data_IF_395768242397
#
_entry.id   IF_395768242397
#
_cell.length_a   1.000
_cell.length_b   1.000
_cell.length_c   1.000
_cell.angle_alpha   90.00
_cell.angle_beta   90.00
_cell.angle_gamma   90.00
#
_symmetry.space_group_name_H-M   'P 1'
#
loop_
_entity.id
_entity.type
_entity.pdbx_description
1 polymer ?
#
# COMPACT_ATOMS: atom_id res chain seq x y z
N UNK A 1 -20.69 6.85 35.12
CA UNK A 1 -21.07 5.68 34.37
C UNK A 1 -20.11 6.17 33.03
N UNK A 2 -18.98 4.96 33.51
CA UNK A 2 -17.45 4.74 32.31
C UNK A 2 -17.93 3.89 31.20
N UNK A 3 -18.64 4.25 29.66
CA UNK A 3 -18.77 4.10 28.69
C UNK A 3 -17.07 3.56 28.31
N UNK A 4 -16.96 2.14 28.34
CA UNK A 4 -15.78 1.82 27.75
C UNK A 4 -15.83 2.06 25.88
N UNK A 5 -14.98 3.08 26.02
CA UNK A 5 -14.41 2.91 24.26
C UNK A 5 -13.95 2.09 23.98
N UNK A 6 -13.65 1.04 23.17
CA UNK A 6 -13.23 0.27 22.41
C UNK A 6 -12.26 0.99 21.41
N UNK A 7 -10.87 0.71 22.01
CA UNK A 7 -10.09 1.19 20.99
C UNK A 7 -10.10 0.31 18.87
N UNK A 8 -10.90 0.92 18.66
CA UNK A 8 -10.63 0.58 17.18
C UNK A 8 -9.38 1.28 16.35
N UNK A 9 -8.09 0.95 16.56
CA UNK A 9 -7.65 1.14 15.31
C UNK A 9 -7.46 -0.15 14.40
N UNK A 10 -8.24 0.36 13.28
CA UNK A 10 -8.52 -0.32 12.27
C UNK A 10 -6.93 -0.89 11.13
N UNK A 11 -6.68 -1.60 11.50
CA UNK A 11 -5.77 -2.22 10.94
C UNK A 11 -5.25 -3.63 10.92
N UNK A 12 -4.66 -3.72 12.47
CA UNK A 12 -4.06 -4.96 12.92
C UNK A 12 -5.12 -5.83 13.71
N UNK A 13 -5.66 -7.04 13.33
CA UNK A 13 -6.56 -7.57 13.75
C UNK A 13 -5.57 -8.87 14.45
N UNK A 14 -4.36 -8.23 15.91
CA UNK A 14 -4.18 -9.23 16.10
C UNK A 14 -4.61 -10.17 17.20
N UNK A 15 -4.25 -11.54 16.52
CA UNK A 15 -5.30 -12.36 17.47
C UNK A 15 -6.17 -11.93 18.21
N UNK A 16 -7.52 -11.64 18.23
CA UNK A 16 -8.70 -11.78 18.78
C UNK A 16 -8.72 -12.97 19.79
N UNK A 17 -8.57 -13.49 21.04
CA UNK A 17 -8.38 -14.43 21.75
C UNK A 17 -10.47 -15.14 20.99
N UNK A 18 -9.98 -16.27 20.35
CA UNK A 18 -10.93 -17.08 19.99
C UNK A 18 -11.06 -17.34 18.15
N UNK A 19 -10.54 -16.48 17.85
CA UNK A 19 -10.45 -16.67 16.29
C UNK A 19 -9.34 -17.66 15.43
N UNK A 20 -9.57 -18.72 14.72
CA UNK A 20 -9.01 -20.00 14.11
C UNK A 20 -8.33 -19.24 12.88
N UNK A 21 -8.09 -18.44 12.34
CA UNK A 21 -8.07 -17.68 11.23
C UNK A 21 -7.58 -16.19 11.24
N UNK A 22 -6.85 -15.96 11.57
CA UNK A 22 -6.29 -14.35 11.64
C UNK A 22 -6.06 -13.84 10.49
N UNK A 23 -6.14 -11.89 10.20
CA UNK A 23 -5.63 -11.31 9.37
C UNK A 23 -4.36 -11.71 8.85
N UNK A 24 -3.23 -11.73 9.31
CA UNK A 24 -1.91 -11.73 9.54
C UNK A 24 -1.01 -13.09 10.69
N UNK A 25 -0.55 -14.02 10.23
CA UNK A 25 -0.02 -14.64 11.56
C UNK A 25 2.10 -13.97 11.61
N UNK A 26 2.24 -13.36 12.41
CA UNK A 26 3.46 -12.72 12.90
C UNK A 26 4.07 -13.86 13.38
N UNK A 27 3.37 -14.67 14.40
CA UNK A 27 3.88 -15.83 15.54
C UNK A 27 4.73 -16.57 14.10
N UNK A 28 4.04 -17.09 13.44
CA UNK A 28 4.14 -18.54 12.25
C UNK A 28 5.41 -17.49 11.13
N UNK A 29 5.62 -16.22 11.32
CA UNK A 29 6.34 -15.07 10.02
C UNK A 29 7.24 -15.76 11.19
N UNK A 30 7.36 -15.25 12.88
CA UNK A 30 8.46 -15.20 13.16
C UNK A 30 9.72 -16.29 13.45
N UNK A 31 8.52 -17.12 13.87
CA UNK A 31 8.93 -18.66 13.59
C UNK A 31 10.30 -18.92 12.33
N UNK A 32 9.35 -18.35 10.72
CA UNK A 32 10.33 -18.63 9.70
C UNK A 32 11.86 -17.65 9.49
N UNK A 33 11.51 -16.40 10.10
CA UNK A 33 12.77 -15.74 9.80
C UNK A 33 13.67 -15.40 10.90
N UNK A 34 13.39 -15.98 12.32
CA UNK A 34 14.14 -15.47 13.51
C UNK A 34 15.68 -16.28 13.46
N UNK A 35 15.77 -16.92 13.04
CA UNK A 35 17.38 -17.47 12.98
C UNK A 35 18.57 -16.13 12.28
N UNK A 36 17.80 -15.86 10.83
CA UNK A 36 18.20 -14.60 9.93
C UNK A 36 18.13 -13.95 10.57
N UNK A 37 17.20 -13.05 10.96
CA UNK A 37 16.50 -11.88 11.56
C UNK A 37 17.56 -11.57 13.20
N UNK A 38 17.78 -12.61 13.57
CA UNK A 38 18.80 -12.17 14.68
C UNK A 38 19.71 -11.69 14.85
N UNK A 39 20.73 -12.72 13.64
CA UNK A 39 22.12 -12.49 12.97
C UNK A 39 21.62 -11.50 12.30
N UNK A 40 21.07 -10.36 11.83
CA UNK A 40 21.20 -9.40 11.27
C UNK A 40 20.98 -8.34 12.70
N UNK A 41 20.21 -8.21 13.26
CA UNK A 41 20.62 -7.30 15.08
C UNK A 41 21.76 -7.86 15.21
N UNK A 42 22.14 -9.14 15.63
CA UNK A 42 23.68 -8.94 15.85
C UNK A 42 24.82 -8.23 15.10
N UNK A 43 24.48 -8.45 13.92
CA UNK A 43 25.71 -7.61 12.99
C UNK A 43 25.57 -6.29 13.22
N UNK A 44 24.23 -5.94 12.73
CA UNK A 44 23.94 -4.30 13.32
C UNK A 44 24.45 -3.75 14.70
N UNK A 45 23.87 -4.62 15.74
CA UNK A 45 24.25 -3.62 17.19
C UNK A 45 26.20 -3.90 16.83
N UNK A 46 26.63 -5.25 16.69
CA UNK A 46 28.40 -5.11 16.83
C UNK A 46 28.76 -4.08 15.86
N UNK A 47 28.51 -3.95 14.73
CA UNK A 47 28.64 -2.48 13.92
C UNK A 47 28.79 -1.05 14.54
N UNK A 48 27.92 -0.98 15.30
CA UNK A 48 28.15 0.56 16.04
C UNK A 48 27.23 1.28 15.31
N UNK A 49 26.98 1.55 14.30
CA UNK A 49 26.31 2.25 13.23
C UNK A 49 24.42 1.69 13.08
N UNK A 50 23.79 2.58 13.59
CA UNK A 50 22.53 2.43 13.80
C UNK A 50 21.71 2.98 13.09
N UNK A 51 21.96 4.28 12.15
CA UNK A 51 21.12 4.98 10.81
C UNK A 51 22.47 5.13 9.82
N UNK A 52 21.76 5.12 8.55
CA UNK A 52 22.14 5.57 7.21
C UNK A 52 23.73 4.66 7.37
N UNK A 53 24.07 3.49 7.52
CA UNK A 53 24.71 2.54 7.09
C UNK A 53 24.57 2.09 5.91
N UNK A 54 25.24 0.46 5.95
CA UNK A 54 25.57 -0.17 5.23
C UNK A 54 24.34 -1.25 4.57
N UNK A 55 23.54 -1.82 6.01
CA UNK A 55 22.57 -2.44 5.61
C UNK A 55 21.68 -1.51 4.71
N UNK A 56 21.38 -0.13 5.37
CA UNK A 56 20.24 0.51 4.06
C UNK A 56 20.99 0.69 2.90
N UNK A 57 22.19 0.86 2.73
CA UNK A 57 22.66 0.95 1.82
C UNK A 57 22.64 -0.38 0.13
N UNK A 58 22.72 -1.30 1.14
CA UNK A 58 22.57 -2.85 0.16
C UNK A 58 21.21 -3.06 0.44
N UNK A 59 20.59 -2.66 1.20
CA UNK A 59 19.06 -3.23 1.01
C UNK A 59 18.35 -2.17 -0.17
N UNK A 60 18.93 -0.72 -0.21
CA UNK A 60 18.02 -0.19 -1.17
C UNK A 60 18.43 -0.43 -2.68
N UNK A 61 20.13 -0.82 -2.61
CA UNK A 61 20.43 -2.33 -4.41
C UNK A 61 19.18 -3.36 -4.70
N UNK A 62 19.49 -3.86 -3.60
CA UNK A 62 18.81 -5.51 -3.38
C UNK A 62 17.53 -5.56 -3.78
N UNK A 63 17.13 -4.06 -3.04
CA UNK A 63 15.04 -4.19 -3.24
C UNK A 63 15.19 -3.33 -4.58
N UNK A 64 15.89 -2.56 -4.83
CA UNK A 64 15.79 -2.04 -6.70
C UNK A 64 16.06 -2.82 -7.54
N UNK A 65 16.95 -3.29 -7.72
CA UNK A 65 17.00 -4.92 -8.32
C UNK A 65 16.12 -5.81 -8.23
N UNK A 66 15.46 -6.16 -6.94
CA UNK A 66 14.15 -7.28 -7.26
C UNK A 66 13.18 -6.29 -7.73
N UNK A 67 12.74 -5.43 -7.62
CA UNK A 67 11.86 -4.64 -8.03
C UNK A 67 11.67 -4.17 -9.70
N UNK A 68 12.78 -4.04 -9.69
CA UNK A 68 12.90 -3.87 -11.52
C UNK A 68 13.16 -2.52 -11.73
N UNK A 69 13.50 -1.54 -10.93
CA UNK A 69 13.87 -0.10 -10.76
C UNK A 69 15.63 0.39 -10.44
N UNK A 70 15.57 1.70 -11.54
CA UNK A 70 16.89 1.85 -10.97
C UNK A 70 17.43 2.49 -9.62
N UNK A 71 16.47 3.10 -8.99
CA UNK A 71 16.98 3.59 -7.50
C UNK A 71 16.21 3.58 -6.46
N UNK A 72 16.33 3.25 -5.47
CA UNK A 72 15.68 3.29 -4.09
C UNK A 72 16.13 3.55 -3.04
N UNK A 73 15.12 4.52 -1.88
CA UNK A 73 15.37 5.36 -0.99
C UNK A 73 15.02 4.88 0.07
N UNK A 74 15.44 4.44 1.02
CA UNK A 74 14.49 3.79 2.66
C UNK A 74 14.49 4.82 3.17
N UNK A 75 12.86 5.39 3.73
CA UNK A 75 12.60 6.55 4.46
C UNK A 75 12.01 5.84 5.57
N UNK A 76 11.23 6.92 6.68
CA UNK A 76 10.91 5.99 7.47
C UNK A 76 9.69 5.64 7.74
N UNK A 77 8.50 5.77 6.00
CA UNK A 77 7.23 5.42 6.44
C UNK A 77 6.94 5.48 4.47
N UNK A 78 5.83 4.85 4.21
CA UNK A 78 5.53 4.60 2.99
C UNK A 78 4.68 6.49 2.52
N UNK A 79 4.28 7.03 3.59
CA UNK A 79 3.86 8.27 3.46
C UNK A 79 4.80 8.72 3.21
N UNK A 80 6.54 9.53 3.84
CA UNK A 80 7.01 10.26 4.02
C UNK A 80 7.35 9.91 2.27
N UNK A 81 7.65 8.90 1.80
CA UNK A 81 7.97 8.20 0.84
C UNK A 81 7.01 8.59 -0.33
N UNK A 82 6.03 8.76 -0.31
CA UNK A 82 4.77 9.76 -1.14
C UNK A 82 5.19 11.34 -1.21
N UNK A 83 5.39 12.06 0.43
CA UNK A 83 5.25 13.58 0.75
C UNK A 83 7.01 13.50 0.07
N UNK A 84 7.63 12.92 -0.11
CA UNK A 84 9.18 13.11 -0.76
C UNK A 84 9.37 13.20 -1.89
N UNK A 85 8.21 12.39 -2.33
CA UNK A 85 8.30 12.30 -4.19
C UNK A 85 7.60 13.49 -4.84
N UNK A 86 6.61 13.88 -4.07
CA UNK A 86 5.37 15.51 -4.20
C UNK A 86 6.60 16.69 -4.38
N UNK A 87 7.66 16.45 -3.40
CA UNK A 87 8.22 17.74 -3.20
C UNK A 87 9.68 17.34 -4.21
N UNK A 88 10.32 16.54 -4.48
CA UNK A 88 11.16 16.44 -5.56
C UNK A 88 10.74 16.75 -7.03
N UNK A 89 9.29 15.75 -6.72
CA UNK A 89 8.85 16.76 -8.54
C UNK A 89 8.21 18.43 -8.49
N UNK A 90 8.41 19.02 -6.98
CA UNK A 90 8.15 20.42 -7.02
C UNK A 90 6.56 20.42 -7.01
N UNK A 91 6.38 19.60 -6.55
CA UNK A 91 4.50 19.71 -6.64
C UNK A 91 4.47 19.86 -4.61
N UNK A 92 3.69 21.50 -4.46
CA UNK A 92 3.28 22.05 -3.37
C UNK A 92 2.31 23.17 -2.95
N UNK A 93 2.65 24.05 -2.56
CA UNK A 93 1.23 24.87 -2.37
C UNK A 93 0.87 25.89 -3.50
N UNK A 94 -0.47 25.18 -3.67
CA UNK A 94 -0.82 26.61 -5.15
C UNK A 94 -0.95 24.91 -6.24
N UNK A 95 -0.83 23.71 -5.77
CA UNK A 95 -1.32 22.60 -6.79
C UNK A 95 -1.40 21.65 -6.49
N UNK A 96 -2.78 20.82 -6.92
CA UNK A 96 -3.57 19.73 -7.34
C UNK A 96 -3.09 19.02 -7.59
N UNK A 97 -3.31 17.89 -7.21
CA UNK A 97 -2.75 16.68 -7.01
C UNK A 97 -3.92 15.48 -7.20
N UNK A 98 -4.52 14.99 -8.25
CA UNK A 98 -6.09 14.34 -8.43
C UNK A 98 -4.94 12.56 -8.19
N UNK A 99 -6.04 12.12 -7.10
CA UNK A 99 -5.85 10.70 -6.81
C UNK A 99 -7.21 10.15 -6.46
N UNK A 100 -7.36 8.77 -5.84
CA UNK A 100 -8.46 8.05 -5.60
C UNK A 100 -9.45 8.66 -4.11
N UNK A 101 -10.04 8.46 -4.10
CA UNK A 101 -11.24 8.25 -2.85
C UNK A 101 -11.09 7.47 -2.00
N UNK A 102 -10.70 5.87 -2.92
CA UNK A 102 -10.78 4.75 -1.71
C UNK A 102 -9.55 4.05 -1.87
N UNK A 103 -8.83 4.68 -0.41
CA UNK A 103 -7.52 4.37 -0.38
C UNK A 103 -7.10 4.53 1.08
N UNK A 104 -6.30 4.45 2.02
CA UNK A 104 -5.42 4.51 3.32
C UNK A 104 -5.73 5.82 2.69
N UNK A 105 -5.36 6.67 4.11
CA UNK A 105 -5.94 8.00 4.20
C UNK A 105 -4.17 8.37 4.10
N UNK A 106 -3.51 7.96 4.21
CA UNK A 106 -1.99 8.07 3.90
C UNK A 106 -1.41 8.71 2.75
N UNK A 107 -2.21 8.40 1.92
CA UNK A 107 -1.93 8.67 0.15
C UNK A 107 -2.27 10.28 0.07
N UNK A 108 -3.78 11.05 0.93
CA UNK A 108 -4.40 11.87 0.97
C UNK A 108 -3.54 12.72 1.57
N UNK A 109 -3.03 12.36 2.78
CA UNK A 109 -1.74 13.10 3.67
C UNK A 109 -0.56 13.16 3.29
N UNK A 110 -0.22 12.58 2.38
CA UNK A 110 0.98 12.97 2.04
C UNK A 110 0.93 14.16 0.74
N UNK A 111 -0.21 14.43 0.41
CA UNK A 111 -0.44 15.44 -0.97
C UNK A 111 -0.53 16.74 0.42
N UNK A 112 -1.55 16.64 1.43
CA UNK A 112 -1.51 17.75 2.43
C UNK A 112 -0.08 18.12 3.06
N UNK A 113 0.46 17.06 3.54
CA UNK A 113 2.06 17.53 3.62
C UNK A 113 2.89 18.03 3.12
N UNK A 114 2.83 17.80 1.88
CA UNK A 114 3.74 18.24 0.66
C UNK A 114 3.15 19.95 0.45
N UNK A 115 2.06 20.48 0.91
CA UNK A 115 1.39 21.59 1.03
C UNK A 115 0.47 21.39 -0.20
N UNK A 116 0.30 20.50 -0.92
CA UNK A 116 -1.05 20.62 -2.32
C UNK A 116 -2.67 20.27 -2.04
N UNK A 117 -3.18 20.21 -2.74
CA UNK A 117 -4.32 20.19 -2.21
C UNK A 117 -5.18 19.03 -3.11
N UNK A 118 -5.57 17.60 -2.45
CA UNK A 118 -6.43 16.68 -2.99
C UNK A 118 -7.31 16.65 -3.73
N UNK A 119 -7.33 16.01 -5.15
CA UNK A 119 -8.37 16.13 -6.31
C UNK A 119 -9.02 15.07 -6.21
N UNK A 120 -9.94 14.22 -5.73
CA UNK A 120 -10.67 12.79 -5.70
C UNK A 120 -11.72 12.44 -6.90
N UNK A 121 -10.92 11.84 -7.82
CA UNK A 121 -11.31 11.12 -8.94
C UNK A 121 -12.12 9.59 -8.49
N UNK A 122 -13.54 9.27 -9.06
CA UNK A 122 -13.86 7.96 -8.90
C UNK A 122 -12.71 6.86 -9.08
N UNK A 123 -13.54 5.65 -9.05
CA UNK A 123 -12.29 4.21 -9.07
C UNK A 123 -13.17 3.52 -10.15
N UNK A 124 -12.70 2.05 -10.59
CA UNK A 124 -13.46 1.47 -11.19
C UNK A 124 -13.73 0.30 -10.54
N UNK A 125 -14.18 -0.68 -11.05
CA UNK A 125 -15.31 -2.00 -10.60
C UNK A 125 -13.92 -2.41 -9.39
N UNK A 126 -12.67 -2.45 -10.17
CA UNK A 126 -11.11 -3.14 -9.44
C UNK A 126 -11.02 -2.13 -8.14
N UNK A 127 -11.13 -1.27 -7.89
CA UNK A 127 -10.79 -0.34 -7.65
C UNK A 127 -9.81 0.22 -7.57
N UNK A 128 -8.80 0.22 -8.41
CA UNK A 128 -8.36 1.57 -9.39
C UNK A 128 -8.81 2.71 -9.58
N UNK A 129 -8.19 3.39 -9.68
CA UNK A 129 -8.21 4.87 -10.26
C UNK A 129 -8.86 4.70 -11.74
N UNK A 130 -10.21 5.49 -12.23
CA UNK A 130 -11.00 5.69 -13.19
C UNK A 130 -9.76 6.54 -14.09
N UNK A 131 -8.99 6.33 -15.07
CA UNK A 131 -7.94 6.79 -16.24
C UNK A 131 -8.94 7.44 -16.99
N UNK A 132 -10.32 6.97 -17.52
CA UNK A 132 -10.76 7.90 -18.37
C UNK A 132 -11.23 9.26 -18.20
N UNK A 133 -12.11 9.05 -16.22
CA UNK A 133 -12.06 10.33 -15.50
C UNK A 133 -11.11 10.81 -15.28
N UNK A 134 -9.92 10.46 -14.61
CA UNK A 134 -8.65 11.24 -15.14
C UNK A 134 -8.34 11.99 -15.56
N UNK A 135 -8.38 11.71 -17.11
CA UNK A 135 -8.26 12.22 -18.27
C UNK A 135 -9.39 13.76 -18.66
N UNK A 136 -10.24 13.28 -18.11
CA UNK A 136 -11.74 14.34 -18.24
C UNK A 136 -11.14 15.47 -17.25
N UNK A 137 -11.04 15.17 -15.96
CA UNK A 137 -10.23 15.99 -15.37
C UNK A 137 -9.32 16.98 -14.95
N UNK A 138 -8.17 16.49 -16.28
CA UNK A 138 -6.97 16.94 -16.68
C UNK A 138 -6.88 17.87 -17.04
N UNK A 139 -8.18 17.51 -18.76
CA UNK A 139 -9.08 18.08 -19.49
C UNK A 139 -9.38 19.43 -19.31
N UNK A 140 -10.01 19.40 -18.16
CA UNK A 140 -11.10 20.43 -17.24
C UNK A 140 -10.58 21.79 -16.75
N UNK A 141 -9.58 20.90 -16.10
CA UNK A 141 -8.89 22.15 -14.96
C UNK A 141 -7.04 21.60 -15.08
N UNK A 142 -6.70 23.03 -15.59
CA UNK A 142 -5.11 22.60 -16.09
C UNK A 142 -4.35 23.43 -14.31
N UNK A 143 -5.32 23.48 -13.38
CA UNK A 143 -4.39 23.70 -11.58
C UNK A 143 -3.98 22.11 -10.93
N UNK A 144 -4.58 21.27 -11.78
CA UNK A 144 -4.01 19.71 -11.49
C UNK A 144 -2.51 19.52 -12.03
N UNK A 145 -1.73 19.12 -11.40
CA UNK A 145 -0.19 19.65 -11.76
C UNK A 145 0.60 17.91 -11.32
N UNK A 146 -0.14 16.93 -10.81
CA UNK A 146 0.18 15.48 -10.44
C UNK A 146 -1.07 14.74 -10.50
N UNK A 147 -0.66 13.48 -11.09
CA UNK A 147 -1.41 12.25 -10.56
C UNK A 147 -0.87 11.12 -9.32
N UNK A 148 -1.88 10.82 -8.39
CA UNK A 148 -0.73 10.12 -7.43
C UNK A 148 -2.26 9.08 -7.93
N UNK A 149 -1.90 7.84 -8.28
CA UNK A 149 -2.21 6.79 -8.41
C UNK A 149 -1.97 5.79 -7.20
N UNK A 150 -3.05 4.94 -6.65
CA UNK A 150 -2.92 4.08 -6.04
C UNK A 150 -3.09 2.42 -6.77
N UNK A 151 -2.07 1.38 -6.46
CA UNK A 151 -2.03 -0.04 -6.60
C UNK A 151 -3.15 -0.83 -5.78
N UNK A 152 -4.22 -0.01 -5.20
CA UNK A 152 -5.07 -0.57 -4.43
C UNK A 152 -5.10 -2.70 -4.02
N UNK A 153 -5.10 -3.05 -2.83
CA UNK A 153 -5.16 -4.35 -2.66
C UNK A 153 -3.73 -5.18 -3.19
N UNK A 154 -3.04 -4.55 -3.88
CA UNK A 154 -2.12 -5.45 -4.88
C UNK A 154 -2.41 -5.42 -6.48
N UNK A 155 -3.68 -4.56 -6.83
CA UNK A 155 -4.25 -4.73 -8.12
C UNK A 155 -3.33 -3.58 -9.30
N UNK A 156 -2.70 -3.90 -10.26
CA UNK A 156 -1.65 -2.89 -11.03
C UNK A 156 -2.91 -2.26 -11.31
N UNK A 157 -2.64 -0.68 -12.07
CA UNK A 157 -2.98 -0.05 -12.95
C UNK A 157 -2.42 -0.14 -14.10
N UNK A 158 -3.19 0.46 -15.30
CA UNK A 158 -2.62 0.54 -16.68
C UNK A 158 -1.40 1.06 -16.75
N UNK A 159 0.03 0.39 -16.79
CA UNK A 159 1.08 1.56 -16.68
C UNK A 159 1.69 2.84 -18.52
N UNK A 160 0.92 1.84 -19.40
CA UNK A 160 1.28 2.70 -20.77
C UNK A 160 -0.09 3.72 -20.63
N UNK A 161 -1.67 3.34 -19.71
CA UNK A 161 -2.57 4.48 -19.38
C UNK A 161 -1.97 5.49 -18.75
N UNK A 162 -0.91 5.22 -17.83
CA UNK A 162 -0.80 6.30 -16.98
C UNK A 162 0.81 7.53 -17.32
N UNK A 163 1.61 6.65 -18.27
CA UNK A 163 2.43 7.33 -18.88
C UNK A 163 1.47 8.05 -20.05
N UNK A 164 1.10 7.90 -20.89
CA UNK A 164 0.04 8.56 -21.79
C UNK A 164 -0.59 10.00 -21.04
N UNK A 165 -1.25 9.55 -20.09
CA UNK A 165 -2.30 10.77 -19.11
C UNK A 165 -0.69 12.10 -18.81
N UNK A 166 0.47 11.11 -18.18
CA UNK A 166 1.80 12.39 -18.07
C UNK A 166 2.08 12.78 -19.43
N UNK A 167 2.38 12.20 -20.25
CA UNK A 167 2.89 12.92 -21.40
C UNK A 167 1.99 13.78 -22.20
N UNK A 168 0.60 13.45 -22.46
CA UNK A 168 -0.37 14.47 -23.14
C UNK A 168 -0.91 15.63 -22.07
N UNK A 169 -0.87 15.46 -20.79
CA UNK A 169 -1.03 16.79 -20.17
C UNK A 169 0.05 17.30 -19.59
N UNK A 170 1.15 16.84 -19.81
CA UNK A 170 2.14 17.42 -19.27
C UNK A 170 2.24 17.49 -17.31
N UNK A 171 1.56 16.29 -16.88
CA UNK A 171 1.33 16.23 -15.40
C UNK A 171 2.62 15.43 -14.90
N UNK A 172 2.98 14.96 -13.74
CA UNK A 172 4.08 14.30 -13.11
C UNK A 172 2.83 13.16 -12.58
N UNK A 173 3.31 11.75 -12.63
CA UNK A 173 2.93 10.71 -12.06
C UNK A 173 3.67 10.39 -10.59
N UNK A 174 3.35 10.08 -9.93
CA UNK A 174 3.71 9.41 -8.58
C UNK A 174 2.97 8.21 -7.94
N UNK A 175 3.26 6.75 -8.07
CA UNK A 175 2.64 5.58 -8.01
C UNK A 175 2.76 5.59 -6.37
N UNK A 176 1.26 5.26 -5.90
CA UNK A 176 1.63 4.43 -4.75
C UNK A 176 1.09 2.93 -4.46
N UNK A 177 2.49 2.30 -4.37
CA UNK A 177 3.00 0.99 -4.59
C UNK A 177 2.55 0.59 -3.19
N UNK A 178 2.27 1.21 -2.25
CA UNK A 178 2.30 0.59 -0.31
C UNK A 178 1.29 -1.22 -0.45
N UNK A 179 0.65 -1.07 -1.24
CA UNK A 179 -0.15 -2.43 -1.52
C UNK A 179 0.03 -3.63 -2.69
N UNK A 180 1.45 -3.10 -3.56
CA UNK A 180 1.54 -3.72 -4.48
C UNK A 180 2.93 -4.12 -4.96
N UNK A 181 3.59 -4.49 -4.13
CA UNK A 181 5.37 -5.37 -3.80
C UNK A 181 4.95 -6.41 -4.31
N UNK A 182 5.34 -6.73 -6.00
CA UNK A 182 5.33 -7.77 -6.77
C UNK A 182 4.32 -8.29 -7.63
N UNK A 183 3.57 -7.01 -8.10
CA UNK A 183 2.13 -6.53 -8.83
C UNK A 183 2.89 -6.27 -10.34
N UNK A 184 2.33 -6.50 -11.18
CA UNK A 184 2.81 -6.64 -12.43
C UNK A 184 2.12 -6.65 -13.83
N UNK A 185 1.87 -5.94 -14.33
CA UNK A 185 1.13 -5.51 -15.62
C UNK A 185 1.70 -5.34 -16.73
N UNK A 186 1.36 -6.67 -17.88
CA UNK A 186 2.53 -6.50 -18.89
C UNK A 186 3.64 -6.38 -18.88
N UNK A 187 3.83 -7.26 -17.89
CA UNK A 187 5.55 -7.82 -17.29
C UNK A 187 6.05 -6.76 -16.71
N UNK A 188 5.44 -5.35 -16.59
CA UNK A 188 5.79 -4.24 -15.96
C UNK A 188 5.39 -4.51 -14.60
N UNK A 189 6.93 -3.76 -13.82
CA UNK A 189 6.68 -4.11 -12.26
C UNK A 189 5.20 -2.48 -12.15
N UNK A 190 4.93 -2.52 -11.05
CA UNK A 190 4.30 -1.11 -10.34
C UNK A 190 5.43 -0.04 -10.17
N UNK A 191 5.06 0.90 -10.26
CA UNK A 191 6.40 2.03 -9.68
C UNK A 191 6.88 2.46 -10.80
N UNK A 192 6.67 2.25 -12.02
CA UNK A 192 7.55 2.25 -13.24
C UNK A 192 6.93 3.19 -14.66
N UNK A 193 5.85 3.49 -14.26
CA UNK A 193 4.83 4.24 -14.70
C UNK A 193 5.41 5.73 -14.48
N UNK A 194 5.34 6.19 -13.14
CA UNK A 194 5.81 7.57 -12.97
C UNK A 194 7.12 8.02 -13.25
N UNK A 195 7.38 9.18 -12.42
CA UNK A 195 8.92 9.86 -12.52
C UNK A 195 9.31 9.28 -11.29
N UNK A 196 8.24 8.87 -9.98
CA UNK A 196 8.36 8.49 -8.71
C UNK A 196 7.53 7.15 -8.37
N UNK A 197 7.62 6.67 -7.44
CA UNK A 197 7.07 5.42 -6.71
C UNK A 197 7.13 5.69 -5.31
N UNK A 198 6.39 5.03 -4.57
CA UNK A 198 6.34 4.83 -3.24
C UNK A 198 6.18 3.92 -2.31
N UNK A 199 6.65 2.34 -1.70
CA UNK A 199 5.91 1.46 -1.23
C UNK A 199 5.77 1.83 0.37
N UNK A 200 5.20 1.07 1.11
CA UNK A 200 5.06 0.80 2.57
C UNK A 200 5.79 -0.34 2.57
N UNK A 201 6.84 -0.46 3.98
CA UNK A 201 7.51 -1.67 4.47
C UNK A 201 6.24 -2.05 6.06
N UNK A 202 4.99 -1.19 6.29
CA UNK A 202 4.10 -1.55 7.56
C UNK A 202 4.29 -3.25 7.70
N UNK A 203 3.89 -3.72 8.96
CA UNK A 203 4.08 -5.26 8.61
C UNK A 203 3.44 -5.74 8.14
N UNK A 204 2.17 -5.20 8.04
CA UNK A 204 0.93 -6.25 7.37
C UNK A 204 1.50 -6.07 5.88
N UNK A 205 2.52 -5.39 5.64
CA UNK A 205 2.96 -5.38 4.07
C UNK A 205 3.74 -6.85 3.23
N UNK A 206 3.17 -7.21 2.09
CA UNK A 206 3.85 -8.25 1.44
C UNK A 206 5.29 -8.32 1.53
N UNK A 207 6.01 -7.23 1.56
CA UNK A 207 7.61 -7.04 2.06
C UNK A 207 7.52 -6.09 3.83
N UNK A 208 7.45 -6.47 4.90
CA UNK A 208 6.32 -6.32 5.90
C UNK A 208 8.01 -6.11 7.01
N UNK A 209 7.94 -4.73 7.63
CA UNK A 209 9.31 -4.88 8.03
C UNK A 209 9.24 -4.98 9.81
N UNK A 210 9.99 -5.19 10.81
CA UNK A 210 9.78 -5.13 12.48
C UNK A 210 8.95 -3.86 13.04
N UNK A 211 8.65 -3.19 11.66
CA UNK A 211 7.70 -1.99 12.69
C UNK A 211 7.68 -1.04 10.83
N UNK A 212 7.80 0.06 11.37
CA UNK A 212 7.49 1.35 10.19
C UNK A 212 8.73 1.47 9.73
N UNK A 213 8.81 1.55 8.30
CA UNK A 213 9.20 1.91 7.38
C UNK A 213 8.77 1.68 5.75
N UNK A 214 9.61 2.91 4.76
CA UNK A 214 9.19 2.67 3.38
C UNK A 214 10.52 3.01 2.24
N UNK A 215 9.97 2.98 1.22
CA UNK A 215 10.71 3.25 0.13
C UNK A 215 10.65 3.75 -1.41
N UNK A 216 10.98 5.09 -1.30
CA UNK A 216 10.61 5.90 -2.19
C UNK A 216 11.31 5.02 -3.61
N UNK A 217 10.93 5.10 -4.64
CA UNK A 217 11.57 4.35 -6.04
C UNK A 217 12.10 5.43 -7.16
N UNK A 218 12.90 5.34 -8.09
CA UNK A 218 12.86 6.14 -9.15
C UNK A 218 13.57 5.49 -10.45
N UNK A 219 13.73 6.54 -11.60
CA UNK A 219 14.49 5.82 -12.33
C UNK A 219 15.59 6.69 -12.49
N UNK A 220 15.36 7.97 -12.54
CA UNK A 220 16.05 9.62 -12.10
C UNK A 220 16.86 9.58 -11.34
N UNK A 221 18.13 9.79 -11.34
CA UNK A 221 19.46 9.60 -10.47
C UNK A 221 19.41 11.04 -9.67
N UNK A 222 18.88 11.79 -10.27
CA UNK A 222 19.00 13.05 -9.29
C UNK A 222 17.58 13.66 -8.56
N UNK A 223 16.60 12.88 -8.88
CA UNK A 223 15.56 13.09 -7.78
C UNK A 223 15.93 11.89 -6.83
N UNK A 224 16.42 10.60 -7.10
CA UNK A 224 16.67 9.92 -6.04
C UNK A 224 17.85 10.29 -4.95
N UNK A 225 18.76 11.16 -5.58
CA UNK A 225 19.99 11.70 -4.85
C UNK A 225 18.96 13.34 -4.06
N UNK A 226 17.96 13.79 -4.55
CA UNK A 226 17.21 15.04 -3.88
C UNK A 226 16.55 14.47 -2.81
N UNK A 227 15.93 12.85 -3.00
CA UNK A 227 14.90 11.89 -2.00
C UNK A 227 16.12 11.52 -0.25
N UNK A 228 17.19 11.39 -0.92
CA UNK A 228 18.32 10.92 -0.17
C UNK A 228 18.93 12.37 0.44
N UNK A 229 18.69 13.89 0.33
CA UNK A 229 18.73 14.76 1.34
C UNK A 229 17.55 15.03 2.23
N UNK A 230 16.80 15.26 1.29
CA UNK A 230 15.71 15.44 1.99
C UNK A 230 15.16 14.17 3.15
N UNK A 231 14.88 13.12 2.98
CA UNK A 231 15.17 12.49 4.03
C UNK A 231 15.98 12.61 5.52
N UNK A 232 16.94 12.95 5.23
CA UNK A 232 17.96 13.37 6.42
C UNK A 232 18.19 14.76 6.15
N UNK A 233 17.16 16.01 6.80
CA UNK A 233 17.01 17.13 7.14
C UNK A 233 17.15 18.14 6.23
N UNK A 234 17.13 17.51 4.53
CA UNK A 234 18.02 18.36 3.13
C UNK A 234 19.30 19.10 3.38
N UNK A 235 19.99 18.11 4.22
CA UNK A 235 21.64 18.31 4.31
C UNK A 235 22.11 17.90 2.95
N UNK A 236 23.06 18.20 2.87
CA UNK A 236 24.39 18.74 1.65
C UNK A 236 25.38 18.08 2.29
N UNK A 237 25.98 18.51 3.23
CA UNK A 237 27.33 18.26 3.82
C UNK A 237 26.96 18.37 5.41
N UNK A 238 27.95 18.28 6.11
CA UNK A 238 27.59 17.86 7.56
C UNK A 238 27.91 19.16 7.97
N UNK A 239 26.11 19.52 8.91
CA UNK A 239 25.72 20.66 8.91
C UNK A 239 25.23 21.91 8.01
N UNK A 240 25.12 21.76 7.21
CA UNK A 240 25.02 22.44 5.81
C UNK A 240 23.71 21.75 5.36
N UNK A 241 22.71 22.58 5.06
CA UNK A 241 20.99 22.26 4.73
C UNK A 241 20.89 22.88 3.20
N UNK A 242 20.78 22.49 2.76
CA UNK A 242 20.22 23.39 1.25
C UNK A 242 18.80 23.38 0.82
N UNK A 243 18.16 22.68 1.49
CA UNK A 243 16.71 23.19 1.46
C UNK A 243 16.34 22.18 2.99
N UNK A 244 14.65 22.17 3.39
CA UNK A 244 13.96 22.58 4.31
C UNK A 244 13.78 20.22 4.19
N UNK A 245 14.32 20.01 4.96
CA UNK A 245 14.07 18.51 4.63
C UNK A 245 13.58 17.67 5.99
N UNK A 246 13.38 16.05 5.92
CA UNK A 246 12.66 15.31 7.08
C UNK A 246 13.28 14.98 7.76
N UNK A 247 12.75 14.47 8.80
CA UNK A 247 13.96 13.39 9.76
C UNK A 247 13.17 12.04 9.24
N UNK A 248 13.39 11.26 8.58
CA UNK A 248 12.96 10.16 7.31
C UNK A 248 13.48 8.90 7.50
N UNK A 249 14.30 8.39 8.12
CA UNK A 249 15.10 7.34 7.61
C UNK A 249 14.41 5.85 7.99
N UNK A 250 15.15 4.91 6.89
CA UNK A 250 15.19 3.46 7.65
C UNK A 250 16.24 2.88 8.52
N UNK A 251 15.09 2.64 9.67
CA UNK A 251 16.65 1.75 10.42
C UNK A 251 17.15 0.72 10.05
N UNK A 252 18.90 1.00 10.08
CA UNK A 252 19.49 -0.17 10.13
C UNK A 252 19.38 -1.78 10.34
N UNK A 253 18.72 -1.71 11.40
CA UNK A 253 18.16 -2.79 11.89
C UNK A 253 16.92 -3.77 11.28
N UNK A 254 15.89 -2.40 11.03
CA UNK A 254 14.62 -2.78 10.10
C UNK A 254 15.48 -2.91 8.19
N UNK A 255 16.76 -2.73 7.76
CA UNK A 255 17.25 -2.93 6.72
C UNK A 255 17.60 -3.88 6.77
N UNK A 256 18.50 -4.21 8.01
CA UNK A 256 19.31 -5.94 7.99
C UNK A 256 18.34 -7.25 7.99
N UNK A 257 17.05 -6.45 8.82
CA UNK A 257 15.95 -8.01 8.96
C UNK A 257 15.43 -8.13 7.65
N UNK A 258 15.54 -6.87 6.93
CA UNK A 258 14.07 -7.34 5.58
C UNK A 258 15.30 -7.68 4.82
N UNK A 259 15.81 -7.18 4.76
CA UNK A 259 17.59 -7.96 3.49
C UNK A 259 17.63 -9.25 3.56
N UNK A 260 17.95 -9.55 5.02
CA UNK A 260 18.57 -10.79 5.08
C UNK A 260 17.84 -11.83 5.85
N UNK A 261 16.36 -11.69 6.06
CA UNK A 261 15.38 -12.23 6.23
C UNK A 261 14.10 -12.49 5.18
N UNK A 262 13.37 -11.36 5.15
CA UNK A 262 12.15 -10.96 4.52
C UNK A 262 12.68 -10.95 2.85
N UNK A 263 13.25 -10.34 2.48
CA UNK A 263 13.42 -10.19 1.18
C UNK A 263 13.70 -11.29 -0.05
N UNK A 264 14.23 -12.16 0.48
CA UNK A 264 15.03 -13.68 0.31
C UNK A 264 13.75 -14.44 0.24
N UNK A 265 12.88 -14.17 0.77
CA UNK A 265 11.43 -15.21 0.79
C UNK A 265 10.64 -14.62 0.81
N UNK A 266 10.43 -13.47 0.34
CA UNK A 266 9.12 -12.25 -0.76
C UNK A 266 8.41 -13.52 -2.04
N UNK A 267 8.75 -13.63 -3.00
CA UNK A 267 9.15 -14.36 -4.02
C UNK A 267 8.12 -15.72 -3.62
N UNK A 268 8.42 -16.48 -2.85
CA UNK A 268 7.80 -17.35 -2.30
C UNK A 268 6.37 -17.26 -1.00
N UNK A 269 6.92 -16.03 -0.45
CA UNK A 269 5.13 -15.55 0.31
C UNK A 269 4.40 -15.21 -1.18
N UNK A 270 4.45 -13.79 -2.54
CA UNK A 270 3.79 -13.46 -3.25
C UNK A 270 3.35 -14.98 -4.24
N UNK A 271 4.05 -16.16 -4.43
CA UNK A 271 3.30 -17.61 -4.88
C UNK A 271 2.43 -17.52 -3.52
N UNK A 272 2.21 -18.16 -2.60
CA UNK A 272 1.64 -18.58 -1.67
C UNK A 272 0.01 -17.96 -1.65
N UNK A 273 -0.07 -16.44 -2.03
CA UNK A 273 -0.73 -15.82 -1.88
C UNK A 273 -1.56 -15.59 -3.43
N UNK A 274 -0.91 -15.62 -4.20
CA UNK A 274 -1.34 -15.94 -5.55
C UNK A 274 -2.21 -17.63 -5.50
N UNK A 275 -1.93 -18.61 -4.97
CA UNK A 275 -2.71 -19.70 -4.67
C UNK A 275 -3.81 -19.60 -3.85
N UNK A 276 -3.87 -18.80 -2.81
CA UNK A 276 -5.30 -18.78 -2.18
C UNK A 276 -5.71 -17.87 -2.50
N UNK A 277 -5.41 -17.02 -3.27
CA UNK A 277 -6.35 -15.72 -4.13
C UNK A 277 -7.20 -16.94 -5.11
N UNK A 278 -6.67 -17.68 -6.15
CA UNK A 278 -7.13 -18.62 -6.87
C UNK A 278 -8.23 -19.49 -5.74
N UNK A 279 -7.90 -19.96 -5.20
CA UNK A 279 -8.65 -20.71 -4.26
C UNK A 279 -10.06 -20.07 -3.89
N UNK A 280 -9.69 -19.03 -3.64
CA UNK A 280 -10.71 -18.15 -2.91
C UNK A 280 -11.85 -17.70 -4.29
N UNK A 281 -10.92 -17.48 -5.44
CA UNK A 281 -11.88 -16.71 -7.05
C UNK A 281 -12.41 -17.75 -7.49
N UNK A 282 -11.97 -19.40 -7.17
CA UNK A 282 -12.85 -20.21 -7.65
C UNK A 282 -14.13 -20.90 -6.35
N UNK A 283 -13.65 -20.71 -5.27
CA UNK A 283 -14.43 -20.97 -4.73
C UNK A 283 -16.14 -20.33 -4.65
N UNK A 284 -15.65 -18.95 -4.88
CA UNK A 284 -16.84 -17.83 -4.50
C UNK A 284 -17.47 -17.22 -5.78
N UNK A 285 -17.27 -17.83 -6.80
CA UNK A 285 -17.44 -17.52 -8.00
C UNK A 285 -18.99 -18.10 -8.48
N UNK A 286 -20.05 -17.19 -8.89
CA UNK A 286 -21.32 -16.86 -8.93
C UNK A 286 -21.66 -16.60 -7.05
N UNK A 287 -21.32 -16.50 -6.73
CA UNK A 287 -22.11 -16.51 -4.98
C UNK A 287 -22.07 -15.34 -4.34
N UNK A 288 -22.63 -15.09 -3.30
CA UNK A 288 -23.26 -13.74 -2.57
C UNK A 288 -22.06 -12.68 -2.41
N UNK A 289 -21.12 -13.41 -2.51
CA UNK A 289 -19.33 -12.28 -2.12
C UNK A 289 -18.78 -12.56 -3.83
N UNK A 290 -18.40 -11.49 -3.94
CA UNK A 290 -17.81 -11.74 -5.61
C UNK A 290 -16.08 -10.90 -5.10
N UNK A 291 -15.40 -11.41 -5.39
CA UNK A 291 -14.11 -10.85 -5.43
C UNK A 291 -14.17 -9.84 -6.50
N UNK A 292 -13.58 -9.10 -5.96
CA UNK A 292 -12.79 -7.83 -6.27
C UNK A 292 -11.87 -7.78 -6.91
N UNK A 293 -11.53 -8.20 -8.78
CA UNK A 293 -10.58 -8.95 -9.02
C UNK A 293 -9.77 -7.78 -9.95
N UNK A 294 -8.50 -8.32 -10.53
CA UNK A 294 -6.96 -7.21 -11.20
C UNK A 294 -7.87 -8.04 -12.48
N UNK A 295 -6.42 -7.41 -13.04
CA UNK A 295 -6.73 -8.25 -14.54
C UNK A 295 -5.68 -9.79 -13.96
N UNK A 296 -6.06 -10.65 -14.96
CA UNK A 296 -5.44 -12.13 -14.19
C UNK A 296 -4.32 -12.18 -14.01
N UNK A 297 -3.35 -12.56 -13.29
CA UNK A 297 -2.25 -13.07 -12.73
C UNK A 297 -1.34 -11.43 -12.41
N UNK A 298 -1.93 -10.20 -12.45
CA UNK A 298 -1.15 -9.33 -12.04
C UNK A 298 -1.04 -8.99 -10.81
N UNK A 299 -2.25 -9.95 -9.77
CA UNK A 299 -1.95 -9.00 -8.59
C UNK A 299 -0.79 -9.57 -7.86
N UNK A 300 -0.21 -8.60 -6.36
CA UNK A 300 0.23 -9.11 -5.23
C UNK A 300 -0.59 -9.06 -4.77
N UNK A 301 -1.59 -9.69 -4.54
CA UNK A 301 -2.66 -10.19 -3.34
C UNK A 301 -2.49 -9.72 -2.03
N UNK A 302 -1.75 -8.32 -1.80
CA UNK A 302 -1.94 -7.94 -0.24
C UNK A 302 -3.16 -7.86 0.23
N UNK A 303 -3.91 -7.82 -0.11
CA UNK A 303 -5.43 -7.54 0.27
C UNK A 303 -6.57 -8.81 -0.39
N UNK A 304 -6.80 -9.44 -0.19
CA UNK A 304 -8.57 -10.20 -1.43
C UNK A 304 -9.65 -9.64 -0.74
N UNK A 305 -10.34 -8.19 -1.41
CA UNK A 305 -11.06 -7.74 -1.05
C UNK A 305 -12.28 -8.48 -2.08
N UNK A 306 -13.38 -8.69 -1.32
CA UNK A 306 -14.82 -9.39 -2.10
C UNK A 306 -15.80 -8.28 -1.52
N UNK A 307 -16.68 -8.00 -2.69
CA UNK A 307 -17.98 -6.96 -2.82
C UNK A 307 -19.20 -7.88 -2.23
N UNK A 308 -19.94 -7.63 -1.08
CA UNK A 308 -21.27 -8.40 -0.84
C UNK A 308 -22.13 -7.88 -1.70
N UNK A 309 -22.75 -8.75 -2.97
CA UNK A 309 -23.56 -9.00 -3.76
C UNK A 309 -25.31 -8.63 -3.27
N UNK A 310 -25.20 -9.96 -2.34
CA UNK A 310 -26.17 -10.22 -1.69
C UNK A 310 -26.36 -10.08 -0.20
N UNK A 311 -27.18 -9.53 0.35
CA UNK A 311 -27.48 -9.41 1.47
C UNK A 311 -26.59 -8.10 1.96
N UNK A 312 -26.18 -7.81 3.41
CA UNK A 312 -25.61 -6.36 3.67
C UNK A 312 -24.17 -7.02 4.96
N UNK A 313 -23.19 -6.45 4.02
CA UNK A 313 -21.74 -6.53 5.00
C UNK A 313 -21.56 -6.43 6.34
N UNK A 314 -22.38 -5.92 7.14
CA UNK A 314 -22.96 -5.92 8.50
C UNK A 314 -23.52 -6.52 9.40
N UNK A 315 -23.95 -7.61 8.17
CA UNK A 315 -24.85 -8.56 8.82
C UNK A 315 -23.59 -10.17 8.52
N UNK A 316 -22.64 -9.84 7.62
CA UNK A 316 -22.11 -11.36 6.78
C UNK A 316 -20.55 -10.70 7.87
N UNK A 317 -20.33 -10.09 8.46
CA UNK A 317 -18.97 -9.97 8.82
C UNK A 317 -19.19 -10.48 10.02
N UNK A 318 -20.35 -10.16 11.03
CA UNK A 318 -20.14 -10.67 11.96
C UNK A 318 -20.27 -12.04 12.22
N UNK A 319 -20.64 -12.86 11.38
CA UNK A 319 -21.24 -14.66 11.21
C UNK A 319 -20.01 -14.61 10.75
N UNK A 320 -19.02 -14.52 10.11
CA UNK A 320 -17.90 -14.72 9.39
C UNK A 320 -16.73 -14.83 10.93
N UNK A 321 -17.13 -13.64 11.55
CA UNK A 321 -16.14 -13.33 12.88
C UNK A 321 -16.19 -14.89 14.22
N UNK A 322 -18.13 -14.72 14.09
CA UNK A 322 -18.45 -16.04 14.93
C UNK A 322 -18.23 -17.48 14.57
N UNK A 323 -17.78 -17.57 13.61
CA UNK A 323 -16.70 -18.59 12.35
C UNK A 323 -15.62 -18.45 12.64
N UNK A 324 -14.96 -17.34 13.33
CA UNK A 324 -13.48 -17.42 13.50
C UNK A 324 -12.59 -17.28 12.84
N UNK A 325 -13.00 -16.38 11.49
CA UNK A 325 -12.49 -15.96 10.52
C UNK A 325 -12.58 -14.68 10.82
N UNK A 326 -11.23 -13.95 11.05
CA UNK A 326 -11.05 -12.63 10.64
C UNK A 326 -11.60 -11.57 9.79
N UNK A 327 -12.19 -10.73 9.52
CA UNK A 327 -12.49 -9.91 8.63
C UNK A 327 -12.03 -8.39 8.52
N UNK A 328 -11.59 -7.83 7.74
CA UNK A 328 -11.31 -6.51 7.45
C UNK A 328 -12.07 -5.47 6.15
N UNK A 329 -11.98 -4.25 6.90
CA UNK A 329 -13.07 -3.63 5.34
C UNK A 329 -11.88 -2.41 4.96
N UNK A 330 -11.41 -2.16 3.84
CA UNK A 330 -10.40 -1.49 2.98
C UNK A 330 -11.23 -0.42 2.13
N UNK A 331 -11.61 0.59 2.09
CA UNK A 331 -11.84 1.08 3.68
C UNK A 331 -13.41 1.60 3.79
N UNK A 332 -13.55 1.64 4.63
CA UNK A 332 -15.42 1.94 4.99
C UNK A 332 -15.67 3.48 4.68
N UNK A 333 -14.75 4.30 5.02
CA UNK A 333 -15.03 6.11 4.98
C UNK A 333 -13.95 6.23 4.02
N UNK A 334 -14.41 6.98 2.59
CA UNK A 334 -13.36 7.54 1.43
C UNK A 334 -12.69 8.38 2.20
N UNK A 335 -11.64 9.13 1.50
CA UNK A 335 -10.66 10.34 1.97
C UNK A 335 -11.51 11.18 2.36
N UNK A 336 -12.49 11.78 1.09
CA UNK A 336 -13.07 13.08 1.03
C UNK A 336 -14.05 12.77 2.27
N UNK A 337 -14.04 12.00 2.93
CA UNK A 337 -15.24 12.39 4.12
C UNK A 337 -15.15 11.85 5.20
N UNK A 338 -13.93 12.11 5.43
CA UNK A 338 -12.97 12.09 6.39
C UNK A 338 -12.83 13.48 7.02
N UNK A 339 -13.09 13.99 8.61
CA UNK A 339 -12.82 15.04 9.23
C UNK A 339 -12.02 15.51 9.07
N UNK A 340 -10.85 15.16 8.55
CA UNK A 340 -9.21 15.86 8.51
C UNK A 340 -9.27 16.73 7.25
N UNK A 341 -10.21 16.58 6.28
CA UNK A 341 -10.21 16.93 4.98
C UNK A 341 -11.58 18.08 4.85
N UNK A 342 -12.38 17.92 5.59
CA UNK A 342 -13.32 19.24 5.74
C UNK A 342 -12.70 20.89 5.00
N UNK A 343 -13.41 21.01 3.93
CA UNK A 343 -13.16 22.27 3.29
C UNK A 343 -11.86 22.06 2.95
N UNK A 344 -11.16 21.15 2.75
CA UNK A 344 -9.53 20.65 1.76
C UNK A 344 -10.21 20.02 0.63
N UNK A 345 -9.78 20.32 -0.41
CA UNK A 345 -9.48 19.52 -1.38
C UNK A 345 -11.07 19.53 -2.51
N UNK A 346 -11.34 18.90 -3.59
CA UNK A 346 -12.57 18.67 -4.51
C UNK A 346 -12.60 17.20 -4.51
N UNK A 347 -13.42 16.31 -4.89
CA UNK A 347 -14.44 15.83 -5.60
C UNK A 347 -14.79 15.72 -7.15
N UNK A 348 -14.07 15.14 -8.06
CA UNK A 348 -14.62 14.80 -9.32
C UNK A 348 -15.89 14.31 -9.11
N UNK A 349 -17.59 14.80 -9.12
CA UNK A 349 -18.10 14.31 -9.31
C UNK A 349 -18.85 13.53 -8.19
N UNK A 350 -19.92 12.80 -7.80
CA UNK A 350 -20.14 11.81 -7.08
C UNK A 350 -19.40 10.76 -6.41
N UNK A 351 -18.66 10.25 -6.53
CA UNK A 351 -17.57 8.89 -6.86
C UNK A 351 -18.64 7.25 -6.26
N UNK A 352 -19.90 7.31 -7.26
CA UNK A 352 -20.42 6.28 -7.00
C UNK A 352 -20.14 4.83 -6.94
N UNK A 353 -18.89 4.68 -7.88
CA UNK A 353 -18.32 3.26 -7.55
C UNK A 353 -17.08 3.30 -6.04
N UNK A 354 -16.57 4.35 -5.82
CA UNK A 354 -16.07 4.45 -4.91
C UNK A 354 -17.24 4.23 -3.53
N UNK A 355 -17.62 5.11 -3.59
CA UNK A 355 -19.13 4.57 -2.52
C UNK A 355 -19.67 3.21 -2.30
N UNK A 356 -20.10 2.82 -3.60
CA UNK A 356 -20.24 1.34 -3.67
C UNK A 356 -19.34 0.79 -3.27
N UNK A 357 -18.31 0.60 -3.41
CA UNK A 357 -17.35 -0.64 -3.27
C UNK A 357 -17.20 -0.10 -1.35
N UNK A 358 -16.51 1.02 -1.18
CA UNK A 358 -16.35 1.54 0.49
C UNK A 358 -17.77 0.88 1.09
N UNK A 359 -19.24 0.64 1.08
CA UNK A 359 -20.23 0.83 2.18
C UNK A 359 -20.36 -0.89 1.54
N UNK A 360 -19.70 -1.54 0.80
CA UNK A 360 -20.43 -3.60 0.19
C UNK A 360 -19.03 -4.21 0.39
N UNK A 361 -17.59 -3.33 0.50
CA UNK A 361 -16.45 -4.10 0.82
C UNK A 361 -15.88 -5.17 1.82
N UNK A 362 -15.70 -6.04 1.46
CA UNK A 362 -14.72 -7.13 2.78
C UNK A 362 -13.36 -7.46 2.95
N UNK A 363 -12.77 -7.62 3.19
CA UNK A 363 -11.53 -8.01 3.08
C UNK A 363 -11.28 -9.56 3.84
N UNK A 364 -11.33 -10.49 2.97
CA UNK A 364 -11.09 -12.10 3.72
C UNK A 364 -9.25 -12.23 4.19
N UNK A 365 -9.03 -12.44 4.92
CA UNK A 365 -7.78 -13.40 5.35
C UNK A 365 -6.44 -13.79 3.73
N UNK A 366 -5.66 -12.91 3.95
CA UNK A 366 -4.54 -13.28 2.88
C UNK A 366 -3.57 -13.22 3.95
N UNK A 367 -2.66 -13.90 3.42
CA UNK A 367 -1.11 -14.30 3.90
C UNK A 367 -0.58 -15.60 3.71
N UNK A 368 1.26 -15.27 3.66
CA UNK A 368 1.76 -16.16 3.39
C UNK A 368 1.69 -17.66 4.10
N UNK A 369 1.15 -17.70 5.24
CA UNK A 369 1.38 -18.81 6.26
C UNK A 369 -0.15 -19.18 6.68
N UNK A 370 -0.78 -18.84 5.74
CA UNK A 370 -2.29 -19.78 5.75
C UNK A 370 -2.17 -20.96 5.36
N UNK A 371 -2.40 -22.14 6.02
CA UNK A 371 -2.60 -22.94 5.78
C UNK A 371 -3.72 -23.77 4.67
N UNK A 372 -3.36 -24.83 4.21
CA UNK A 372 -4.99 -25.67 3.34
C UNK A 372 -5.95 -25.40 4.20
N UNK A 373 -5.81 -25.90 5.85
CA UNK A 373 -6.81 -26.43 6.45
C UNK A 373 -7.70 -24.97 6.14
N UNK A 374 -6.91 -23.71 6.72
CA UNK A 374 -7.36 -23.00 7.29
C UNK A 374 -8.11 -21.95 6.08
N UNK A 375 -7.63 -22.19 4.80
CA UNK A 375 -8.31 -21.78 3.75
C UNK A 375 -9.47 -22.48 3.26
N UNK A 376 -9.28 -23.70 3.60
CA UNK A 376 -10.96 -24.58 3.57
C UNK A 376 -11.78 -24.01 4.32
N UNK A 377 -11.25 -23.68 5.74
CA UNK A 377 -12.13 -22.96 6.72
C UNK A 377 -12.82 -21.87 6.17
N UNK A 378 -11.82 -20.52 5.82
CA UNK A 378 -12.16 -19.45 5.60
C UNK A 378 -13.54 -19.38 4.03
N UNK A 379 -13.23 -20.58 3.24
CA UNK A 379 -14.29 -20.90 2.54
C UNK A 379 -15.68 -21.20 2.47
N UNK A 380 -15.81 -22.04 3.53
CA UNK A 380 -16.64 -23.00 4.41
C UNK A 380 -17.43 -22.10 4.66
N UNK A 381 -16.31 -21.12 5.81
CA UNK A 381 -17.19 -20.07 6.61
C UNK A 381 -18.09 -19.13 5.61
N UNK A 382 -17.47 -18.88 4.40
CA UNK A 382 -18.42 -17.39 3.47
C UNK A 382 -19.55 -18.24 3.19
N UNK A 383 -19.46 -19.71 2.70
CA UNK A 383 -20.61 -20.30 2.26
C UNK A 383 -21.66 -20.40 3.42
N UNK A 384 -21.55 -20.53 4.67
CA UNK A 384 -22.24 -20.37 5.55
C UNK A 384 -23.25 -19.25 6.43
N UNK A 385 -21.95 -18.21 6.15
CA UNK A 385 -22.21 -16.88 6.28
C UNK A 385 -23.47 -15.80 5.46
N UNK A 386 -23.66 -16.91 4.03
CA UNK A 386 -24.46 -16.30 3.20
C UNK A 386 -25.67 -17.39 2.87
N UNK A 387 -25.67 -18.26 3.76
CA UNK A 387 -27.21 -18.93 3.91
C UNK A 387 -27.95 -18.20 4.98
#
# INVERSE_FOLDING_TARGET
MGGSRSNRYAGVVVGRLGLKVAANDFARQWDDVREDALAAVDRVGGSGRLILGKEVEAFEVELAEWWGVSHAVGVASGLDALEIGLRCAGIGAGAQVLTTPLTAFATTLAILRAGAEPVWCDVDDSGGIDLDQVEAALRADSTIRAVMPVHLYGHPLDPAGLESLASEHGVVVIEDCAQSAGARRDDRPTGTAGIAAATSLYPTKNLGAMGDGGVLFSADAELAEQARRLRNYGQRARYEHGEAGLNSRLDELQAAVLRSALLPRLDRFLARRREIADRYAGALLGGPLRPIEAVAGASAHHLFPVEVVEGEPSAIAPRLEAGGIAVGRHYPVLCPDQGAVEGVGTAVGELPVARRLASRQLSLPIHPYLGDAEVGAVIEACREACA
#
